data_IF_739085799521
#
_entry.id   IF_739085799521
#
_cell.length_a   1.000
_cell.length_b   1.000
_cell.length_c   1.000
_cell.angle_alpha   90.00
_cell.angle_beta   90.00
_cell.angle_gamma   90.00
#
_symmetry.space_group_name_H-M   'P 1'
#
loop_
_entity.id
_entity.type
_entity.pdbx_description
1 polymer ?
#
# COMPACT_ATOMS: atom_id res chain seq x y z
N UNK A 1 -21.61 23.63 21.01
CA UNK A 1 -21.14 22.47 20.25
C UNK A 1 -22.27 22.18 18.93
N UNK A 2 -22.90 23.02 18.52
CA UNK A 2 -23.36 23.63 17.23
C UNK A 2 -23.15 24.81 16.63
N UNK A 3 -22.03 25.05 16.66
CA UNK A 3 -21.23 26.19 16.03
C UNK A 3 -20.33 24.92 15.17
N UNK A 4 -20.02 25.97 14.15
CA UNK A 4 -19.09 25.29 13.10
C UNK A 4 -17.49 24.89 13.80
N UNK A 5 -17.30 25.79 14.47
CA UNK A 5 -16.08 25.42 15.54
C UNK A 5 -16.23 24.38 16.78
N UNK A 6 -18.06 23.73 16.93
CA UNK A 6 -18.24 23.03 17.38
C UNK A 6 -18.62 21.62 17.36
N UNK A 7 -18.44 22.03 15.96
CA UNK A 7 -18.89 20.43 14.85
C UNK A 7 -17.25 19.96 14.66
N UNK A 8 -16.28 20.88 14.20
CA UNK A 8 -14.50 20.39 14.32
C UNK A 8 -14.60 19.92 15.32
N UNK A 9 -14.73 20.70 16.42
CA UNK A 9 -13.99 19.90 18.17
C UNK A 9 -14.60 19.03 17.95
N UNK A 10 -16.13 18.51 18.01
CA UNK A 10 -16.17 17.25 18.03
C UNK A 10 -16.02 16.14 16.65
N UNK A 11 -15.79 16.40 15.38
CA UNK A 11 -15.11 15.48 14.87
C UNK A 11 -13.88 15.52 14.76
N UNK A 12 -12.70 16.41 14.75
CA UNK A 12 -11.71 16.31 15.10
C UNK A 12 -10.50 15.30 16.54
N UNK A 13 -11.26 16.09 17.71
CA UNK A 13 -10.96 15.61 18.92
C UNK A 13 -11.94 15.01 19.52
N UNK A 14 -12.99 14.91 19.35
CA UNK A 14 -14.10 14.16 19.26
C UNK A 14 -14.21 12.24 18.80
N UNK A 15 -12.94 12.14 18.08
CA UNK A 15 -12.80 10.58 17.49
C UNK A 15 -13.77 10.70 16.66
N UNK A 16 -14.81 11.21 16.78
CA UNK A 16 -16.02 10.95 14.72
C UNK A 16 -15.33 10.75 13.94
N UNK A 17 -14.22 11.51 13.26
CA UNK A 17 -13.54 11.39 11.79
C UNK A 17 -12.82 10.38 12.04
N UNK A 18 -11.79 10.25 13.01
CA UNK A 18 -11.35 9.09 13.34
C UNK A 18 -12.04 7.53 13.01
N UNK A 19 -12.93 7.76 13.48
CA UNK A 19 -13.80 6.61 13.77
C UNK A 19 -14.50 6.07 11.94
N UNK A 20 -15.01 6.94 11.71
CA UNK A 20 -15.51 7.29 10.14
C UNK A 20 -14.81 7.23 8.92
N UNK A 21 -13.58 7.57 9.55
CA UNK A 21 -12.48 7.66 8.54
C UNK A 21 -11.72 6.14 8.31
N UNK A 22 -11.90 5.55 9.62
CA UNK A 22 -11.51 4.10 9.51
C UNK A 22 -12.29 2.98 9.02
N UNK A 23 -13.59 2.91 9.18
CA UNK A 23 -14.40 2.34 8.90
C UNK A 23 -14.25 3.09 7.30
N UNK A 24 -14.54 3.72 6.62
CA UNK A 24 -14.32 3.98 5.37
C UNK A 24 -13.08 3.59 4.58
N UNK A 25 -11.93 3.54 4.96
CA UNK A 25 -10.79 3.28 4.85
C UNK A 25 -10.42 1.40 4.97
N UNK A 26 -11.31 0.94 5.78
CA UNK A 26 -11.57 -0.55 5.66
C UNK A 26 -11.93 -0.91 4.84
N UNK A 27 -13.68 -0.18 4.44
CA UNK A 27 -14.05 -0.71 3.60
C UNK A 27 -13.79 -1.07 2.25
N UNK A 28 -12.60 0.58 2.07
CA UNK A 28 -12.00 0.62 0.54
C UNK A 28 -11.01 -0.75 0.05
N UNK A 29 -9.97 -0.74 1.94
CA UNK A 29 -9.28 -1.73 1.20
C UNK A 29 -9.64 -2.48 1.06
N UNK A 30 -10.69 -3.59 1.83
CA UNK A 30 -11.53 -4.93 1.80
C UNK A 30 -12.05 -4.77 -0.42
N UNK A 31 -12.40 -3.75 -0.29
CA UNK A 31 -13.16 -3.96 -2.14
C UNK A 31 -11.87 -3.80 -2.90
N UNK A 32 -10.71 -3.21 -2.67
CA UNK A 32 -9.51 -3.17 -3.50
C UNK A 32 -8.66 -4.54 -3.35
N UNK A 33 -9.20 -5.34 -2.61
CA UNK A 33 -7.96 -6.49 -1.77
C UNK A 33 -8.99 -8.08 -2.79
N UNK A 34 -10.26 -7.09 -3.04
CA UNK A 34 -10.93 -8.54 -3.11
C UNK A 34 -10.81 -8.60 -5.14
N UNK A 35 -10.43 -7.25 -5.72
CA UNK A 35 -10.37 -7.25 -6.50
C UNK A 35 -9.30 -8.13 -7.44
N UNK A 36 -9.40 -8.80 -8.35
CA UNK A 36 -8.80 -9.97 -9.48
C UNK A 36 -8.82 -9.37 -11.00
N UNK A 37 -7.85 -9.63 -11.39
CA UNK A 37 -8.00 -9.98 -13.11
C UNK A 37 -7.47 -11.24 -13.13
N UNK A 38 -8.56 -11.94 -13.91
CA UNK A 38 -8.90 -13.22 -13.89
C UNK A 38 -7.78 -13.24 -15.91
N UNK A 39 -6.89 -13.97 -15.89
CA UNK A 39 -6.72 -14.85 -16.99
C UNK A 39 -6.97 -15.49 -17.71
N UNK A 40 -7.46 -16.24 -18.70
CA UNK A 40 -8.12 -17.29 -18.86
C UNK A 40 -6.63 -18.44 -19.77
N UNK A 41 -6.58 -19.68 -19.15
CA UNK A 41 -6.36 -20.85 -19.22
C UNK A 41 -7.38 -21.54 -19.48
N UNK A 42 -6.45 -22.92 -20.76
CA UNK A 42 -7.21 -24.10 -20.92
C UNK A 42 -6.32 -25.04 -20.49
N UNK A 43 -6.95 -26.15 -20.52
CA UNK A 43 -5.89 -27.72 -20.34
C UNK A 43 -5.27 -27.87 -21.22
N UNK A 44 -4.19 -28.60 -21.57
CA UNK A 44 -3.69 -28.81 -23.16
C UNK A 44 -3.97 -30.07 -23.28
N UNK A 45 -4.47 -31.11 -21.79
CA UNK A 45 -4.67 -32.69 -22.41
C UNK A 45 -6.01 -33.15 -22.35
N UNK A 46 -7.10 -32.10 -21.71
CA UNK A 46 -8.16 -32.24 -22.13
C UNK A 46 -8.78 -31.41 -22.35
N UNK A 47 -9.91 -31.97 -23.63
CA UNK A 47 -10.50 -31.05 -24.55
C UNK A 47 -11.39 -30.15 -23.57
N UNK A 48 -11.81 -29.12 -23.84
CA UNK A 48 -12.97 -28.63 -23.00
C UNK A 48 -12.59 -27.86 -21.28
N UNK A 49 -11.60 -28.54 -20.74
CA UNK A 49 -11.18 -27.86 -19.77
C UNK A 49 -10.38 -26.51 -19.58
N UNK A 50 -11.40 -25.47 -19.37
CA UNK A 50 -11.22 -24.03 -19.05
C UNK A 50 -10.78 -23.72 -17.06
N UNK A 51 -9.93 -23.39 -17.34
CA UNK A 51 -9.30 -22.37 -15.82
C UNK A 51 -8.98 -21.19 -16.29
N UNK A 52 -9.37 -20.39 -14.67
CA UNK A 52 -9.25 -18.94 -14.88
C UNK A 52 -7.74 -19.04 -14.02
N UNK A 53 -6.93 -18.20 -14.32
CA UNK A 53 -5.69 -17.89 -13.77
C UNK A 53 -5.82 -16.39 -12.69
N UNK A 54 -6.14 -16.33 -11.70
CA UNK A 54 -6.56 -14.93 -10.89
C UNK A 54 -5.34 -14.46 -10.26
N UNK A 55 -5.13 -13.20 -11.20
CA UNK A 55 -4.02 -11.97 -10.49
C UNK A 55 -4.41 -11.08 -9.90
N UNK A 56 -4.54 -10.90 -8.49
CA UNK A 56 -4.75 -9.86 -7.25
C UNK A 56 -4.27 -8.88 -7.98
N UNK A 57 -5.23 -7.45 -7.78
CA UNK A 57 -4.73 -6.07 -8.03
C UNK A 57 -3.81 -6.16 -6.98
N UNK A 58 -3.82 -6.13 -6.20
CA UNK A 58 -2.63 -5.81 -4.87
C UNK A 58 -2.17 -7.18 -4.87
N UNK A 59 -0.96 -7.06 -6.05
CA UNK A 59 -0.41 -8.18 -6.15
C UNK A 59 1.05 -8.85 -5.85
N UNK A 60 2.08 -7.91 -5.22
CA UNK A 60 2.58 -7.94 -4.13
C UNK A 60 2.72 -7.55 -2.94
N UNK A 61 1.09 -7.53 -2.15
CA UNK A 61 0.92 -7.60 -0.95
C UNK A 61 0.93 -6.29 -0.85
N UNK A 62 1.06 -6.22 0.59
CA UNK A 62 1.63 -4.63 1.19
C UNK A 62 2.95 -4.50 1.50
N UNK A 63 4.09 -5.54 1.15
CA UNK A 63 5.37 -5.70 1.64
C UNK A 63 5.84 -4.59 0.87
N UNK A 64 5.69 -3.59 -0.07
CA UNK A 64 6.06 -2.54 -0.60
C UNK A 64 5.80 -1.23 -0.10
N UNK A 65 4.37 -1.41 0.64
CA UNK A 65 4.89 0.16 1.49
C UNK A 65 5.23 0.03 2.57
N UNK A 66 5.66 -1.32 3.35
CA UNK A 66 6.41 -1.19 4.48
C UNK A 66 7.72 -0.83 4.43
N UNK A 67 8.14 -1.33 3.05
CA UNK A 67 9.97 -0.88 2.67
C UNK A 67 9.55 0.47 2.50
N UNK A 68 8.83 1.22 2.21
CA UNK A 68 8.63 2.59 1.57
C UNK A 68 8.80 3.68 2.96
N UNK A 69 7.68 3.03 3.17
CA UNK A 69 7.84 3.74 5.09
C UNK A 69 9.29 3.68 6.14
N UNK A 70 9.69 2.41 5.40
CA UNK A 70 11.03 2.17 6.61
C UNK A 70 12.00 3.20 5.80
N UNK A 71 11.97 2.94 4.70
CA UNK A 71 12.71 3.98 4.36
C UNK A 71 13.05 5.57 4.52
N UNK A 72 11.66 6.24 4.58
CA UNK A 72 11.39 7.58 5.25
C UNK A 72 11.89 7.85 6.37
N UNK A 73 11.72 6.60 7.36
CA UNK A 73 11.77 6.17 8.59
C UNK A 73 13.32 6.61 8.93
N UNK A 74 14.06 5.90 8.11
CA UNK A 74 15.89 5.59 7.89
C UNK A 74 16.20 7.11 7.74
N UNK A 75 15.67 8.16 6.47
CA UNK A 75 15.57 9.28 6.57
C UNK A 75 15.82 10.23 7.17
N UNK A 76 14.60 10.21 8.15
CA UNK A 76 14.34 11.23 9.18
C UNK A 76 15.55 10.58 10.45
N UNK A 77 15.90 9.62 10.26
CA UNK A 77 16.68 9.33 11.89
C UNK A 77 17.86 9.78 11.30
N UNK A 78 18.61 9.74 10.00
CA UNK A 78 19.52 10.35 9.74
C UNK A 78 19.56 12.15 9.38
N UNK A 79 18.35 12.79 9.57
CA UNK A 79 18.26 13.93 9.56
C UNK A 79 18.41 14.29 11.15
N UNK A 80 17.77 13.70 11.49
CA UNK A 80 17.89 13.27 13.57
C UNK A 80 19.13 13.96 13.90
N UNK A 81 19.75 12.98 13.74
CA UNK A 81 21.27 12.48 14.02
C UNK A 81 22.28 13.53 13.30
N UNK A 82 22.13 13.93 12.48
CA UNK A 82 22.81 15.23 12.00
C UNK A 82 22.54 16.66 12.37
N UNK A 83 21.40 16.84 12.33
CA UNK A 83 20.80 17.95 13.74
C UNK A 83 21.28 17.34 15.43
N UNK A 84 21.80 16.70 15.47
CA UNK A 84 22.06 16.34 16.60
C UNK A 84 23.03 16.45 16.64
N UNK A 85 23.78 16.93 15.94
CA UNK A 85 25.47 16.66 15.72
C UNK A 85 26.17 18.26 14.73
N UNK A 86 25.22 19.00 15.29
CA UNK A 86 24.97 20.49 15.14
C UNK A 86 25.27 21.02 12.95
N UNK A 87 24.90 20.02 12.57
CA UNK A 87 24.91 19.93 11.21
C UNK A 87 22.89 20.19 11.09
N UNK A 88 22.80 21.61 10.93
CA UNK A 88 20.79 21.60 10.46
C UNK A 88 21.08 22.03 9.39
N UNK A 89 21.89 22.31 8.03
CA UNK A 89 21.80 22.06 6.67
C UNK A 89 20.39 21.38 5.82
N UNK A 90 20.43 20.43 6.52
CA UNK A 90 18.93 19.10 5.71
C UNK A 90 17.67 19.75 6.57
N UNK A 91 17.75 20.48 7.95
CA UNK A 91 16.63 21.06 8.51
C UNK A 91 17.01 20.87 10.13
N UNK A 92 15.93 21.68 10.65
CA UNK A 92 16.12 21.66 12.40
C UNK A 92 14.40 21.00 12.39
N UNK A 93 15.14 20.42 14.08
CA UNK A 93 14.25 19.43 14.72
C UNK A 93 13.97 20.24 16.03
N UNK A 94 12.83 19.87 16.34
CA UNK A 94 12.39 20.17 17.78
C UNK A 94 12.05 18.95 18.51
N UNK A 95 12.36 18.33 19.04
CA UNK A 95 12.18 17.08 19.59
C UNK A 95 12.52 15.91 18.54
N UNK A 96 11.78 15.79 17.72
CA UNK A 96 11.44 14.66 17.04
C UNK A 96 11.28 14.74 15.61
N UNK A 97 10.75 15.85 15.92
CA UNK A 97 9.99 16.09 14.54
C UNK A 97 10.56 17.49 14.07
N UNK A 98 10.59 17.33 12.29
CA UNK A 98 11.61 18.39 11.82
C UNK A 98 10.29 19.56 11.53
N UNK A 99 11.18 20.26 11.73
CA UNK A 99 10.67 22.13 11.67
C UNK A 99 10.40 22.53 10.12
N UNK A 100 11.50 22.35 9.80
CA UNK A 100 12.05 23.34 8.40
C UNK A 100 12.90 22.44 7.70
N UNK A 101 13.77 22.97 6.29
CA UNK A 101 14.64 22.26 5.27
C UNK A 101 14.02 21.08 4.50
N UNK A 102 14.95 20.48 3.94
CA UNK A 102 14.55 19.41 3.33
C UNK A 102 13.81 18.38 4.41
N UNK A 103 14.06 17.98 5.23
CA UNK A 103 13.60 17.10 6.13
C UNK A 103 12.26 17.19 6.68
N UNK A 104 11.75 18.40 6.62
CA UNK A 104 10.24 18.62 6.94
C UNK A 104 9.41 17.61 5.96
N UNK A 105 9.41 18.76 4.73
CA UNK A 105 8.93 17.64 3.33
C UNK A 105 9.16 16.57 2.90
N UNK A 106 10.12 15.89 3.66
CA UNK A 106 10.05 14.09 3.62
C UNK A 106 9.67 13.59 4.89
N UNK A 107 9.48 14.25 5.69
CA UNK A 107 8.54 13.60 6.85
C UNK A 107 6.95 13.01 6.65
N UNK A 108 6.96 11.82 7.40
CA UNK A 108 5.59 11.26 7.07
C UNK A 108 4.78 11.60 7.09
N UNK A 109 3.49 12.38 6.40
CA UNK A 109 2.41 12.38 7.55
C UNK A 109 1.99 11.29 8.40
N UNK A 110 0.68 11.35 9.37
CA UNK A 110 0.54 10.71 9.89
C UNK A 110 -0.89 10.94 10.92
N UNK A 111 -1.32 12.36 10.52
CA UNK A 111 -2.40 12.95 10.96
C UNK A 111 -2.95 13.97 10.58
N UNK A 112 -4.34 14.57 10.63
CA UNK A 112 -4.57 16.02 9.95
C UNK A 112 -4.04 17.06 10.43
N UNK A 113 -3.29 17.02 11.81
CA UNK A 113 -2.46 17.77 12.24
C UNK A 113 -1.29 18.60 11.46
N UNK A 114 -0.80 17.06 10.97
CA UNK A 114 0.24 17.74 10.25
C UNK A 114 -0.29 18.32 8.69
N UNK A 115 -1.12 18.89 8.63
CA UNK A 115 -1.50 18.96 6.55
C UNK A 115 -2.73 19.70 6.96
N UNK A 116 -3.19 19.99 7.66
CA UNK A 116 -4.76 21.21 7.86
C UNK A 116 -4.25 22.31 8.58
N UNK A 117 -3.92 23.37 7.51
CA UNK A 117 -3.26 24.56 7.62
C UNK A 117 -3.82 25.49 8.96
N UNK A 118 -5.28 25.24 9.51
CA UNK A 118 -5.09 25.59 10.70
C UNK A 118 -4.92 24.87 12.19
N UNK A 119 -4.78 23.67 11.57
CA UNK A 119 -4.20 22.72 13.10
C UNK A 119 -2.48 22.98 12.89
N UNK A 120 -1.62 22.94 11.48
CA UNK A 120 -0.70 23.41 11.57
C UNK A 120 -0.50 24.35 12.07
N UNK A 121 -0.95 25.38 11.90
CA UNK A 121 -0.47 26.58 12.93
C UNK A 121 -0.39 26.20 14.48
N UNK A 122 -1.50 25.58 15.08
CA UNK A 122 -1.59 25.35 16.43
C UNK A 122 -0.53 24.80 16.87
N UNK A 123 -0.39 23.87 16.00
CA UNK A 123 1.04 22.36 16.27
C UNK A 123 2.20 23.72 16.15
N UNK A 124 2.34 24.42 15.58
CA UNK A 124 3.50 25.26 15.28
C UNK A 124 3.83 26.06 16.10
N UNK A 125 2.73 27.33 16.90
CA UNK A 125 2.37 27.89 17.60
C UNK A 125 2.57 27.55 18.87
N UNK A 126 2.42 26.34 19.16
CA UNK A 126 2.57 25.88 20.52
C UNK A 126 4.40 25.15 20.57
N UNK A 127 4.83 24.99 19.58
CA UNK A 127 6.33 24.54 19.08
C UNK A 127 7.13 26.26 19.60
N UNK A 128 6.50 27.49 19.10
CA UNK A 128 7.11 28.48 19.38
C UNK A 128 7.66 29.22 18.06
N UNK A 129 7.83 28.04 16.92
CA UNK A 129 8.42 28.13 15.67
C UNK A 129 7.64 29.37 14.69
N UNK A 130 8.28 29.91 14.10
CA UNK A 130 7.44 30.47 12.23
C UNK A 130 6.46 29.51 11.92
N UNK A 131 5.38 29.79 11.67
CA UNK A 131 4.61 28.78 11.06
C UNK A 131 4.43 28.42 9.72
N UNK A 132 4.82 27.75 9.20
CA UNK A 132 4.83 27.13 7.71
C UNK A 132 3.63 27.90 6.94
N UNK A 133 3.48 28.07 5.92
CA UNK A 133 2.65 28.89 4.77
C UNK A 133 1.92 28.28 4.32
N UNK A 134 0.72 28.61 3.60
CA UNK A 134 -0.40 27.63 3.49
C UNK A 134 0.63 26.87 2.29
N UNK A 135 1.02 27.18 1.65
CA UNK A 135 2.02 26.70 0.58
C UNK A 135 3.13 25.78 0.98
N UNK A 136 3.80 26.33 1.44
CA UNK A 136 4.23 24.92 2.00
C UNK A 136 3.67 23.59 2.42
N UNK A 137 2.81 23.92 3.18
CA UNK A 137 1.80 22.58 3.96
C UNK A 137 1.30 21.83 2.39
N UNK A 138 0.71 22.85 1.73
CA UNK A 138 0.70 21.77 0.15
C UNK A 138 1.99 21.30 -0.35
N UNK A 139 2.96 21.58 -0.26
CA UNK A 139 4.08 20.85 -0.94
C UNK A 139 4.35 20.25 -0.31
N UNK A 140 4.55 19.82 0.90
CA UNK A 140 4.85 18.42 2.09
C UNK A 140 3.79 17.45 1.79
N UNK A 141 2.56 17.84 1.28
CA UNK A 141 1.25 16.71 1.46
C UNK A 141 1.70 16.17 -0.05
N UNK A 142 2.47 17.17 -1.17
CA UNK A 142 2.53 16.64 -2.45
C UNK A 142 3.63 16.05 -2.38
N UNK A 143 4.92 15.98 -1.79
CA UNK A 143 6.07 15.45 -1.45
C UNK A 143 5.75 13.80 -1.01
N UNK A 144 5.37 14.08 0.24
CA UNK A 144 4.96 12.50 1.07
C UNK A 144 3.65 11.44 -0.21
N UNK A 145 2.85 12.72 -1.01
CA UNK A 145 1.86 11.57 -2.24
C UNK A 145 3.11 11.10 -3.05
N UNK A 146 3.83 11.67 -3.70
CA UNK A 146 5.31 11.36 -4.47
C UNK A 146 5.98 10.47 -4.00
N UNK A 147 6.19 10.48 -2.50
CA UNK A 147 6.91 9.71 -2.17
C UNK A 147 6.54 7.86 -1.93
N UNK A 148 5.00 7.96 -1.42
CA UNK A 148 4.22 7.30 -1.49
C UNK A 148 3.79 5.95 -2.67
N UNK A 149 3.66 7.17 -4.10
CA UNK A 149 3.09 6.25 -5.04
C UNK A 149 4.26 5.99 -5.90
N UNK A 150 4.93 6.77 -6.34
CA UNK A 150 6.20 6.56 -6.67
C UNK A 150 7.36 5.41 -6.07
N UNK A 151 7.45 5.46 -4.72
CA UNK A 151 8.36 4.51 -3.81
C UNK A 151 7.23 3.17 -4.44
N UNK A 152 5.80 3.18 -3.73
CA UNK A 152 5.05 2.37 -3.48
C UNK A 152 5.03 1.34 -5.06
N UNK A 153 5.55 2.22 -6.47
CA UNK A 153 5.35 1.63 -7.59
C UNK A 153 6.85 0.75 -7.57
N UNK A 154 7.92 1.26 -7.43
CA UNK A 154 9.21 0.78 -7.47
C UNK A 154 9.88 -0.53 -6.39
N UNK A 155 9.02 -0.37 -5.31
CA UNK A 155 9.36 -1.20 -4.35
C UNK A 155 8.65 -2.53 -4.82
N UNK A 156 7.23 -1.95 -5.43
CA UNK A 156 6.24 -3.45 -6.06
C UNK A 156 6.83 -4.31 -7.17
N UNK A 157 7.75 -3.40 -8.01
CA UNK A 157 8.47 -3.69 -8.79
C UNK A 157 9.46 -5.00 -8.52
N UNK A 158 10.27 -4.11 -7.73
CA UNK A 158 11.40 -4.89 -7.01
C UNK A 158 11.13 -6.14 -5.81
N UNK A 159 9.85 -6.01 -5.53
CA UNK A 159 9.74 -7.29 -4.85
C UNK A 159 8.87 -8.28 -5.61
N UNK A 160 8.51 -7.86 -6.55
CA UNK A 160 8.04 -9.25 -7.47
C UNK A 160 8.98 -10.08 -8.35
N UNK A 161 10.12 -9.15 -8.04
CA UNK A 161 11.30 -9.67 -9.24
C UNK A 161 12.36 -10.39 -8.22
N UNK A 162 12.73 -9.72 -6.97
CA UNK A 162 13.09 -10.77 -6.01
C UNK A 162 12.40 -12.03 -5.61
N UNK A 163 11.22 -11.69 -5.46
CA UNK A 163 10.45 -13.02 -4.69
C UNK A 163 9.92 -14.16 -5.98
N UNK A 164 10.65 -13.99 -7.45
CA UNK A 164 10.25 -14.72 -8.15
C UNK A 164 8.62 -14.60 -8.08
N UNK A 165 7.65 -13.60 -8.03
CA UNK A 165 6.61 -13.57 -8.49
C UNK A 165 6.20 -12.82 -9.92
N UNK A 166 7.93 -12.85 -10.83
CA UNK A 166 7.50 -11.96 -12.19
C UNK A 166 7.21 -13.26 -12.69
N UNK A 167 6.85 -12.67 -14.24
CA UNK A 167 5.87 -13.33 -15.49
C UNK A 167 6.84 -14.29 -15.39
N UNK A 168 7.79 -15.02 -15.73
CA UNK A 168 8.81 -15.85 -16.02
C UNK A 168 8.60 -17.00 -15.21
N UNK A 169 9.03 -17.07 -13.92
CA UNK A 169 8.78 -17.92 -12.80
C UNK A 169 7.08 -18.34 -12.72
N UNK A 170 6.29 -17.05 -12.90
CA UNK A 170 4.90 -17.51 -12.26
C UNK A 170 4.33 -18.69 -14.79
N UNK A 171 4.68 -18.10 -15.52
CA UNK A 171 4.63 -18.67 -16.56
C UNK A 171 4.96 -20.36 -16.77
N UNK A 172 6.22 -20.08 -15.73
CA UNK A 172 6.86 -21.96 -15.62
C UNK A 172 6.00 -23.10 -14.81
N UNK A 173 5.38 -21.87 -13.90
CA UNK A 173 3.94 -22.91 -12.86
C UNK A 173 3.01 -23.09 -13.52
N UNK A 174 2.69 -22.20 -14.39
CA UNK A 174 1.28 -22.40 -14.94
C UNK A 174 1.90 -23.85 -16.05
N UNK A 175 3.15 -23.86 -16.70
CA UNK A 175 3.10 -25.00 -17.90
C UNK A 175 3.41 -25.72 -16.87
N UNK A 176 3.85 -26.17 -15.67
CA UNK A 176 4.37 -27.46 -15.08
C UNK A 176 2.56 -28.10 -15.07
N UNK A 177 1.81 -27.27 -14.17
CA UNK A 177 0.42 -27.31 -14.10
C UNK A 177 -0.10 -27.86 -15.22
N UNK A 178 0.40 -27.67 -16.22
CA UNK A 178 0.21 -28.80 -17.39
C UNK A 178 -1.46 -27.78 -18.00
N UNK A 179 -1.74 -26.49 -17.79
CA UNK A 179 -2.53 -25.23 -18.09
C UNK A 179 -1.63 -24.68 -19.87
N UNK A 180 -1.90 -24.21 -20.55
CA UNK A 180 -1.77 -23.59 -21.87
C UNK A 180 -2.84 -22.36 -21.94
N UNK A 181 -2.52 -21.32 -22.64
CA UNK A 181 -3.31 -20.34 -23.09
C UNK A 181 -3.96 -20.79 -24.58
N UNK A 182 -5.69 -20.46 -24.19
CA UNK A 182 -6.31 -20.87 -25.64
C UNK A 182 -5.78 -20.22 -26.96
N UNK A 183 -5.78 -21.47 -27.51
CA UNK A 183 -5.47 -20.70 -29.65
C UNK A 183 -3.73 -21.10 -29.66
N UNK A 184 -2.83 -20.77 -28.76
CA UNK A 184 -1.60 -21.16 -28.71
C UNK A 184 -1.03 -22.93 -28.51
N UNK A 185 0.20 -23.33 -29.20
CA UNK A 185 0.92 -24.19 -28.57
C UNK A 185 1.03 -24.10 -27.27
N UNK A 186 1.22 -25.43 -26.68
CA UNK A 186 1.74 -25.31 -25.01
C UNK A 186 3.48 -24.67 -25.46
N UNK A 187 3.59 -23.90 -24.85
CA UNK A 187 4.91 -23.52 -24.78
C UNK A 187 5.06 -22.59 -23.33
N UNK A 188 6.51 -22.43 -23.07
CA UNK A 188 6.63 -21.44 -21.74
C UNK A 188 6.50 -20.26 -22.04
N UNK A 189 7.34 -19.51 -23.67
CA UNK A 189 7.48 -18.57 -23.81
C UNK A 189 5.87 -18.08 -24.34
N UNK A 190 4.47 -18.48 -24.71
CA UNK A 190 3.72 -17.85 -25.27
C UNK A 190 2.96 -17.56 -24.03
N UNK A 191 2.96 -18.58 -22.83
CA UNK A 191 2.40 -18.24 -21.45
C UNK A 191 3.53 -16.94 -20.68
N UNK A 192 4.26 -16.62 -21.29
CA UNK A 192 5.27 -15.53 -20.79
C UNK A 192 5.00 -14.64 -21.24
N UNK A 193 4.62 -14.57 -22.19
CA UNK A 193 4.47 -13.24 -23.31
C UNK A 193 2.70 -13.03 -23.04
N UNK A 194 2.09 -13.44 -22.37
CA UNK A 194 0.75 -12.94 -22.35
C UNK A 194 0.99 -12.40 -20.89
N UNK A 195 2.00 -13.00 -19.61
CA UNK A 195 2.22 -12.50 -18.35
C UNK A 195 2.75 -11.72 -17.84
N UNK A 196 3.54 -11.28 -18.89
CA UNK A 196 4.48 -10.03 -18.87
C UNK A 196 3.54 -8.50 -19.34
N UNK A 197 2.29 -8.95 -20.42
CA UNK A 197 1.92 -7.99 -20.14
C UNK A 197 0.86 -7.26 -19.45
N UNK A 198 0.53 -8.64 -18.59
CA UNK A 198 -0.17 -8.47 -17.67
C UNK A 198 0.25 -8.04 -15.67
N UNK A 199 1.16 -9.16 -15.43
CA UNK A 199 1.84 -8.66 -14.12
C UNK A 199 2.83 -7.49 -13.96
N UNK A 200 3.00 -7.13 -14.72
CA UNK A 200 4.52 -5.72 -14.26
C UNK A 200 3.45 -4.46 -14.48
N UNK A 201 2.48 -4.76 -14.98
CA UNK A 201 0.77 -3.19 -15.43
C UNK A 201 0.01 -3.26 -14.43
N UNK A 202 -0.11 -4.39 -13.65
CA UNK A 202 -1.03 -4.69 -12.49
C UNK A 202 -0.04 -4.34 -11.31
N UNK A 203 0.83 -4.77 -11.33
CA UNK A 203 1.75 -4.25 -10.29
C UNK A 203 2.22 -2.73 -10.09
N UNK A 204 2.20 -1.86 -11.23
CA UNK A 204 2.45 -0.61 -10.95
C UNK A 204 1.32 0.16 -10.72
N UNK A 205 0.11 -0.53 -11.09
CA UNK A 205 -1.50 0.18 -10.77
C UNK A 205 -1.25 -0.47 -9.34
N UNK A 206 -1.09 -1.05 -8.85
CA UNK A 206 -1.36 -1.66 -7.63
C UNK A 206 -0.27 -0.98 -6.73
N UNK A 207 1.09 -1.02 -6.83
CA UNK A 207 1.65 0.06 -6.01
C UNK A 207 1.58 0.97 -6.23
N UNK A 208 0.85 2.10 -6.84
CA UNK A 208 0.01 3.36 -7.12
C UNK A 208 -1.11 3.25 -6.63
N UNK A 209 -1.73 2.49 -6.21
CA UNK A 209 -3.09 2.53 -5.34
C UNK A 209 -2.80 2.38 -4.21
N UNK A 210 -2.04 1.44 -3.54
CA UNK A 210 -1.81 1.26 -2.12
C UNK A 210 -1.13 2.51 -1.58
N UNK A 211 -0.28 3.07 -2.75
CA UNK A 211 0.20 4.34 -1.90
C UNK A 211 -0.39 5.32 -1.69
N UNK A 212 -1.40 5.46 -3.16
CA UNK A 212 -2.72 6.35 -2.51
C UNK A 212 -3.56 6.64 -1.62
N UNK A 213 -3.87 5.28 -1.76
CA UNK A 213 -4.48 4.71 -0.15
C UNK A 213 -4.18 4.91 1.45
N UNK A 214 -2.62 4.58 1.08
CA UNK A 214 -1.82 4.95 2.26
C UNK A 214 -1.70 6.59 2.56
N UNK A 215 -1.73 7.38 1.64
CA UNK A 215 -1.96 8.80 1.75
C UNK A 215 -3.33 9.10 2.42
N UNK A 216 -3.96 9.09 2.02
CA UNK A 216 -5.13 8.94 2.24
C UNK A 216 -5.84 8.80 4.31
N UNK A 217 -5.21 7.77 4.09
CA UNK A 217 -5.55 7.06 5.16
C UNK A 217 -4.69 7.65 6.50
N UNK A 218 -3.86 8.51 5.80
CA UNK A 218 -2.78 8.91 6.88
C UNK A 218 -3.06 10.26 6.74
N UNK A 219 -3.72 11.18 6.07
CA UNK A 219 -3.95 12.55 6.20
C UNK A 219 -5.29 12.42 7.01
N UNK A 220 -6.21 11.51 7.00
CA UNK A 220 -7.45 11.76 7.69
C UNK A 220 -7.17 11.29 9.04
N UNK A 221 -6.18 10.64 9.70
CA UNK A 221 -6.19 9.54 10.41
C UNK A 221 -7.24 8.65 10.99
N UNK A 222 -6.89 8.17 12.00
CA UNK A 222 -7.24 6.36 12.47
C UNK A 222 -7.52 6.67 14.17
N UNK A 223 -8.47 5.86 14.30
CA UNK A 223 -8.50 5.23 15.50
C UNK A 223 -7.44 5.22 16.59
N UNK A 224 -7.01 5.95 18.00
CA UNK A 224 -6.16 5.23 18.31
C UNK A 224 -5.23 5.72 18.46
N UNK A 225 -5.12 6.63 17.19
CA UNK A 225 -3.55 7.58 16.97
C UNK A 225 -2.73 6.44 16.02
N UNK A 226 -3.13 5.52 15.73
CA UNK A 226 -2.60 4.55 14.56
C UNK A 226 -2.05 5.03 13.28
N UNK A 227 -1.22 5.18 12.78
CA UNK A 227 -0.76 5.73 11.81
C UNK A 227 -1.31 4.90 10.50
N UNK A 228 -1.82 5.71 9.68
CA UNK A 228 -2.63 5.44 8.49
C UNK A 228 -2.33 4.08 7.71
N UNK A 229 -1.13 3.70 7.77
CA UNK A 229 -0.28 2.74 6.78
C UNK A 229 -0.46 1.78 8.02
N UNK A 230 -0.10 1.63 9.16
CA UNK A 230 -0.44 0.55 10.16
C UNK A 230 -1.96 -0.01 10.06
N UNK A 231 -2.78 0.80 9.79
CA UNK A 231 -4.07 0.22 9.76
C UNK A 231 -4.41 -0.43 8.20
N UNK A 232 -3.92 -0.06 7.56
CA UNK A 232 -3.81 -0.58 5.64
C UNK A 232 -3.19 -2.13 6.30
N UNK A 233 -2.18 -2.30 6.65
CA UNK A 233 -1.49 -3.30 7.03
C UNK A 233 -2.40 -4.27 7.45
N UNK A 234 -2.65 -4.08 8.67
CA UNK A 234 -3.42 -5.11 9.60
C UNK A 234 -4.58 -5.42 8.41
N UNK A 235 -5.46 -4.42 8.06
CA UNK A 235 -6.49 -4.84 7.15
C UNK A 235 -6.27 -6.03 6.30
N UNK A 236 -5.18 -5.77 5.62
CA UNK A 236 -4.60 -6.29 4.66
C UNK A 236 -4.30 -8.16 4.68
N UNK A 237 -3.62 -8.19 6.08
CA UNK A 237 -2.87 -9.04 6.43
C UNK A 237 -4.22 -10.24 7.13
N UNK A 238 -4.73 -9.76 7.48
CA UNK A 238 -6.00 -10.05 7.96
C UNK A 238 -7.03 -10.96 7.03
N UNK A 239 -6.91 -9.83 6.23
CA UNK A 239 -8.09 -10.00 4.76
C UNK A 239 -7.13 -11.20 4.07
N UNK A 240 -6.08 -11.26 3.83
CA UNK A 240 -4.71 -12.20 3.68
C UNK A 240 -5.14 -13.62 4.11
N UNK A 241 -4.91 -13.71 5.05
CA UNK A 241 -5.06 -14.45 6.35
C UNK A 241 -6.76 -14.88 6.25
N UNK A 242 -7.32 -13.85 6.33
CA UNK A 242 -8.65 -15.49 6.12
C UNK A 242 -9.13 -15.67 4.41
N UNK A 243 -8.51 -14.99 3.84
CA UNK A 243 -8.84 -15.78 2.45
C UNK A 243 -7.87 -17.49 2.52
N UNK A 244 -6.69 -17.19 2.88
CA UNK A 244 -5.79 -18.46 2.91
C UNK A 244 -6.30 -19.61 3.84
N UNK A 245 -7.17 -19.26 4.91
CA UNK A 245 -7.20 -20.34 5.70
C UNK A 245 -9.37 -20.88 4.54
N UNK A 246 -9.89 -19.59 4.43
CA UNK A 246 -11.11 -20.17 3.46
C UNK A 246 -10.54 -21.17 2.36
N UNK A 247 -9.27 -20.74 1.70
CA UNK A 247 -8.80 -21.87 0.62
C UNK A 247 -8.45 -23.10 1.11
N UNK A 248 -8.06 -23.25 2.34
CA UNK A 248 -7.49 -24.02 2.91
C UNK A 248 -8.46 -25.04 3.58
N UNK A 249 -9.82 -25.01 4.20
CA UNK A 249 -11.17 -25.27 4.25
C UNK A 249 -11.30 -26.12 2.87
N UNK A 250 -11.29 -24.92 1.88
CA UNK A 250 -11.81 -26.07 1.06
C UNK A 250 -11.16 -27.09 -0.13
N UNK A 251 -9.81 -26.97 -0.06
CA UNK A 251 -9.10 -28.18 0.14
C UNK A 251 -9.17 -29.46 0.73
N UNK A 252 -9.40 -28.94 2.18
CA UNK A 252 -9.40 -30.37 2.51
C UNK A 252 -11.22 -31.17 2.64
N UNK A 253 -12.25 -29.49 2.24
CA UNK A 253 -13.74 -30.67 2.85
C UNK A 253 -13.73 -31.60 0.76
N UNK A 254 -13.17 -31.28 -0.30
CA UNK A 254 -13.08 -31.69 -1.37
C UNK A 254 -11.68 -31.94 -1.96
N UNK A 255 -11.63 -33.90 -1.84
CA UNK A 255 -10.19 -34.12 -2.15
C UNK A 255 -9.51 -33.81 -3.62
N UNK A 256 -10.68 -34.12 -4.44
CA UNK A 256 -10.71 -34.03 -5.65
C UNK A 256 -10.26 -32.72 -6.32
N UNK A 257 -10.24 -31.20 -5.65
CA UNK A 257 -9.61 -30.24 -5.71
C UNK A 257 -8.30 -30.42 -5.50
N UNK A 258 -7.52 -31.04 -4.58
CA UNK A 258 -5.92 -31.37 -4.01
C UNK A 258 -5.79 -31.90 -5.29
N UNK A 259 -6.13 -32.47 -6.69
CA UNK A 259 -5.16 -33.43 -7.42
C UNK A 259 -5.24 -32.31 -8.75
N UNK A 260 -6.07 -30.79 -8.91
CA UNK A 260 -6.24 -29.89 -10.05
C UNK A 260 -5.45 -28.57 -9.33
N UNK A 261 -5.02 -28.45 -8.14
CA UNK A 261 -4.24 -27.22 -7.89
C UNK A 261 -2.75 -27.78 -7.61
N UNK A 262 -2.33 -28.98 -7.67
CA UNK A 262 -0.66 -29.14 -7.62
C UNK A 262 -0.11 -28.91 -6.46
N UNK A 263 -0.40 -29.64 -5.37
CA UNK A 263 0.96 -29.51 -4.60
C UNK A 263 1.32 -31.25 -4.22
N UNK A 264 2.31 -31.57 -5.46
CA UNK A 264 3.21 -32.76 -4.93
C UNK A 264 4.59 -31.43 -4.47
#
# INVERSE_FOLDING_TARGET
IFTGDGVMFLLIRGGILALVSTVAIFLLVVYVESTRIEIPLAHSAVRGARGRFPVKLIYASVLPMILVRALQANIQMIGLLLSGRGITLFGEYYGSTPINGVMYYLSPINSPYDWIPSLVRESFTGYGVPVPSMWQVGLHVLVDATFLIVGGIIFALFWIETTGMGAKPTAQKVFNSGMQIPGFRRNVGSIEKVMLRYIPKVTIIGGAFIGALTLLASLLGTIGGAGGTGLLLTVSIVYRLYEDIASEQMMEMHPMVRSFFGRE
#
